data_IF_687780427455
#
_entry.id   IF_687780427455
#
_cell.length_a   1.000
_cell.length_b   1.000
_cell.length_c   1.000
_cell.angle_alpha   90.00
_cell.angle_beta   90.00
_cell.angle_gamma   90.00
#
_symmetry.space_group_name_H-M   'P 1'
#
loop_
_entity.id
_entity.type
_entity.pdbx_description
1 polymer ?
#
# COMPACT_ATOMS: atom_id res chain seq x y z
N UNK A 1 -73.79 20.70 -0.97
CA UNK A 1 -72.97 20.51 -2.92
C UNK A 1 -71.51 20.48 -1.85
N UNK A 2 -71.08 19.20 -2.17
CA UNK A 2 -70.15 19.00 -0.79
C UNK A 2 -68.84 19.22 -2.04
N UNK A 3 -67.66 20.14 -1.33
CA UNK A 3 -66.40 20.36 -1.79
C UNK A 3 -65.22 19.27 -1.39
N UNK A 4 -64.44 18.70 -1.98
CA UNK A 4 -63.39 17.83 -1.36
C UNK A 4 -62.43 18.22 -2.57
N UNK A 5 -61.94 19.14 -1.56
CA UNK A 5 -60.00 19.12 -2.40
C UNK A 5 -59.69 18.56 -1.51
N UNK A 6 -58.77 17.04 -2.40
CA UNK A 6 -57.86 16.13 -1.85
C UNK A 6 -56.15 16.91 -1.28
N UNK A 7 -56.05 17.02 -0.61
CA UNK A 7 -54.49 17.05 0.02
C UNK A 7 -53.48 15.72 -0.50
N UNK A 8 -53.17 15.60 -1.41
CA UNK A 8 -51.91 15.07 -0.90
C UNK A 8 -50.42 15.51 -1.88
N UNK A 9 -49.76 15.59 0.05
CA UNK A 9 -48.69 15.88 0.63
C UNK A 9 -47.72 14.18 -0.21
N UNK A 10 -47.12 14.44 -1.15
CA UNK A 10 -46.06 13.05 -1.11
C UNK A 10 -44.66 13.18 -0.88
N UNK A 11 -44.68 12.57 0.42
CA UNK A 11 -42.97 12.70 1.47
C UNK A 11 -42.20 12.30 0.73
N UNK A 12 -41.26 13.13 0.63
CA UNK A 12 -39.55 12.64 0.19
C UNK A 12 -38.91 11.45 0.82
N UNK A 13 -38.93 10.25 0.06
CA UNK A 13 -38.41 9.46 0.54
C UNK A 13 -36.32 9.23 -0.34
N UNK A 14 -35.72 10.02 0.59
CA UNK A 14 -34.10 9.87 0.52
C UNK A 14 -34.08 8.54 0.51
N UNK A 15 -33.34 7.49 0.08
CA UNK A 15 -32.58 6.78 0.41
C UNK A 15 -31.34 7.24 0.58
N UNK A 16 -30.72 6.36 2.24
CA UNK A 16 -30.19 7.07 2.70
C UNK A 16 -29.47 5.82 2.54
N UNK A 17 -27.86 5.94 1.61
CA UNK A 17 -26.74 4.78 2.17
C UNK A 17 -26.52 5.02 3.22
N UNK A 18 -26.94 4.10 3.81
CA UNK A 18 -25.90 4.23 5.20
C UNK A 18 -24.20 3.97 4.77
N UNK A 19 -23.69 5.00 4.56
CA UNK A 19 -22.09 4.82 4.43
C UNK A 19 -21.71 4.31 5.89
N UNK A 20 -21.50 2.97 6.10
CA UNK A 20 -20.90 1.94 6.87
C UNK A 20 -19.49 2.97 6.76
N UNK A 21 -19.04 3.12 8.09
CA UNK A 21 -17.99 4.08 8.67
C UNK A 21 -16.73 2.59 7.58
N UNK A 22 -16.08 3.39 7.00
CA UNK A 22 -15.08 2.72 5.94
C UNK A 22 -14.28 2.54 7.47
N UNK A 23 -13.43 0.95 8.11
CA UNK A 23 -12.22 1.61 9.19
C UNK A 23 -11.10 2.39 8.49
N UNK A 24 -10.86 3.61 8.86
CA UNK A 24 -9.94 4.65 8.50
C UNK A 24 -8.49 3.81 9.22
N UNK A 25 -7.75 3.24 8.58
CA UNK A 25 -6.57 2.29 9.23
C UNK A 25 -5.48 3.27 9.45
N UNK A 26 -5.90 4.54 10.55
CA UNK A 26 -4.48 5.40 10.51
C UNK A 26 -3.66 5.08 11.71
N UNK A 27 -4.22 3.64 12.44
CA UNK A 27 -3.93 2.50 13.98
C UNK A 27 -3.98 1.25 13.41
N UNK A 28 -3.47 0.72 12.54
CA UNK A 28 -2.94 -1.04 12.79
C UNK A 28 -1.55 -0.94 13.56
N UNK A 29 -2.12 -0.67 15.23
CA UNK A 29 -1.08 -0.65 16.10
C UNK A 29 -0.01 -1.21 15.95
N UNK A 30 1.46 -0.60 15.78
CA UNK A 30 2.76 -1.03 16.04
C UNK A 30 2.97 -2.27 16.94
N UNK A 31 1.75 -2.32 18.29
CA UNK A 31 2.46 -3.62 18.72
C UNK A 31 2.06 -4.94 18.32
N UNK A 32 1.50 -4.89 17.26
CA UNK A 32 1.18 -6.27 16.62
C UNK A 32 2.61 -6.77 15.63
N UNK A 33 2.86 -5.95 15.48
CA UNK A 33 4.30 -5.51 14.65
C UNK A 33 5.89 -5.95 15.60
N UNK A 34 5.06 -5.75 16.90
CA UNK A 34 6.40 -5.70 17.91
C UNK A 34 6.39 -7.17 18.28
N UNK A 35 5.18 -8.25 18.43
CA UNK A 35 5.21 -9.47 19.17
C UNK A 35 5.90 -10.43 18.41
N UNK A 36 6.21 -9.83 16.53
CA UNK A 36 6.56 -10.97 15.90
C UNK A 36 8.36 -10.52 15.85
N UNK A 37 8.70 -9.33 16.37
CA UNK A 37 9.89 -8.63 16.82
C UNK A 37 10.95 -10.02 17.44
N UNK A 38 10.64 -10.85 18.32
CA UNK A 38 11.44 -11.31 19.36
C UNK A 38 12.25 -12.41 18.81
N UNK A 39 12.05 -13.06 17.39
CA UNK A 39 12.56 -14.51 16.54
C UNK A 39 13.70 -14.08 15.71
N UNK A 40 13.99 -12.62 15.56
CA UNK A 40 14.81 -12.48 14.01
C UNK A 40 15.94 -11.57 14.25
N UNK A 41 17.05 -11.47 14.77
CA UNK A 41 18.31 -10.79 14.19
C UNK A 41 18.79 -10.57 12.97
N UNK A 42 18.11 -9.57 12.42
CA UNK A 42 18.27 -8.79 10.67
C UNK A 42 19.16 -7.64 11.37
N UNK A 43 20.57 -7.59 10.71
CA UNK A 43 21.38 -6.30 11.27
C UNK A 43 20.80 -4.72 10.70
N UNK A 44 20.47 -4.22 11.47
CA UNK A 44 20.09 -2.80 11.44
C UNK A 44 21.03 -1.93 10.56
N UNK A 45 20.67 -1.61 9.41
CA UNK A 45 21.75 -0.89 8.41
C UNK A 45 20.56 0.44 8.24
N UNK A 46 21.04 1.48 9.59
CA UNK A 46 21.11 2.61 9.81
C UNK A 46 21.84 3.36 8.96
N UNK A 47 21.88 3.61 7.46
CA UNK A 47 22.05 4.83 6.76
C UNK A 47 21.11 4.96 5.25
N UNK A 48 20.52 6.10 5.18
CA UNK A 48 20.09 6.50 3.85
C UNK A 48 21.43 6.37 2.90
N UNK A 49 21.64 5.36 2.39
CA UNK A 49 22.96 5.10 1.17
C UNK A 49 22.55 6.61 0.11
N UNK A 50 23.93 7.01 -0.07
CA UNK A 50 24.16 8.19 -1.21
C UNK A 50 23.95 7.63 -1.91
N UNK A 51 23.31 8.42 -3.24
CA UNK A 51 22.68 7.94 -4.31
C UNK A 51 22.88 7.04 -5.35
N UNK A 52 23.90 7.15 -5.28
CA UNK A 52 24.45 5.90 -6.91
C UNK A 52 24.64 4.53 -6.06
N UNK A 53 25.34 4.17 -4.68
CA UNK A 53 25.79 2.70 -4.62
C UNK A 53 24.48 2.30 -3.46
N UNK A 54 24.00 2.82 -3.45
CA UNK A 54 22.32 2.56 -2.82
C UNK A 54 21.50 1.26 -3.56
N UNK A 55 21.46 1.46 -4.61
CA UNK A 55 20.19 0.69 -5.15
C UNK A 55 20.98 -0.86 -5.78
N UNK A 56 21.73 -1.27 -6.03
CA UNK A 56 22.40 -2.48 -6.33
C UNK A 56 22.24 -3.60 -5.21
N UNK A 57 22.29 -2.62 -3.78
CA UNK A 57 22.13 -3.59 -2.54
C UNK A 57 21.04 -3.76 -2.04
N UNK A 58 19.84 -2.92 -2.57
CA UNK A 58 18.16 -3.05 -2.21
C UNK A 58 17.63 -4.03 -2.88
N UNK A 59 18.03 -4.39 -4.05
CA UNK A 59 16.94 -5.57 -4.97
C UNK A 59 17.19 -6.90 -4.04
N UNK A 60 18.16 -7.66 -3.59
CA UNK A 60 17.90 -8.28 -3.14
C UNK A 60 17.14 -8.67 -2.04
N UNK A 61 17.45 -8.25 -0.83
CA UNK A 61 16.72 -7.89 0.05
C UNK A 61 15.04 -7.66 0.21
N UNK A 62 14.89 -7.11 -0.88
CA UNK A 62 13.54 -6.89 -1.40
C UNK A 62 12.72 -8.47 -1.59
N UNK A 63 13.84 -8.59 -2.80
CA UNK A 63 12.88 -10.34 -3.39
C UNK A 63 13.21 -11.17 -2.13
N UNK A 64 13.95 -11.15 -1.24
CA UNK A 64 13.79 -12.01 -0.06
C UNK A 64 12.61 -12.05 1.22
N UNK A 65 12.33 -10.54 1.14
CA UNK A 65 11.25 -10.10 2.01
C UNK A 65 10.03 -10.57 1.35
N UNK A 66 9.71 -10.43 0.22
CA UNK A 66 8.71 -10.90 -0.79
C UNK A 66 8.78 -12.92 -0.70
N UNK A 67 9.60 -12.83 -0.65
CA UNK A 67 9.42 -14.68 -0.99
C UNK A 67 8.99 -15.10 0.45
N UNK A 68 9.81 -14.82 1.52
CA UNK A 68 9.27 -14.65 2.73
C UNK A 68 7.77 -14.39 2.76
N UNK A 69 7.56 -13.45 2.25
CA UNK A 69 5.95 -12.83 2.70
C UNK A 69 5.07 -14.25 1.72
N UNK A 70 5.42 -14.30 0.41
CA UNK A 70 4.68 -15.52 -0.42
C UNK A 70 4.65 -16.70 0.81
N UNK A 71 5.85 -17.47 1.17
CA UNK A 71 5.53 -18.94 2.06
C UNK A 71 4.86 -18.51 2.93
N UNK A 72 4.55 -17.37 3.71
CA UNK A 72 3.59 -17.30 4.85
C UNK A 72 2.24 -16.99 4.84
N UNK A 73 1.90 -16.56 3.32
CA UNK A 73 0.20 -16.22 3.05
C UNK A 73 -0.04 -17.35 2.08
N UNK A 74 0.80 -18.42 1.66
CA UNK A 74 0.80 -19.49 0.52
C UNK A 74 -0.36 -20.23 1.28
N UNK A 75 -1.04 -20.14 2.72
CA UNK A 75 -1.76 -21.32 2.95
C UNK A 75 -3.01 -20.37 2.94
N UNK A 76 -3.22 -18.85 2.29
CA UNK A 76 -4.38 -18.63 2.39
C UNK A 76 -5.38 -19.04 1.29
N UNK A 77 -6.53 -19.65 1.34
CA UNK A 77 -7.40 -20.06 -0.06
C UNK A 77 -7.90 -18.97 -1.22
N UNK A 78 -8.26 -18.23 -0.33
CA UNK A 78 -8.87 -16.75 -0.70
C UNK A 78 -7.77 -15.88 -1.26
N UNK A 79 -7.57 -15.51 -2.56
CA UNK A 79 -6.78 -15.20 -3.80
C UNK A 79 -6.61 -13.50 -3.05
N UNK A 80 -8.15 -13.27 -3.10
CA UNK A 80 -8.07 -11.55 -2.96
C UNK A 80 -7.56 -10.82 -1.59
N UNK A 81 -7.82 -11.83 -0.59
CA UNK A 81 -6.78 -11.90 0.79
C UNK A 81 -5.72 -12.05 1.20
N UNK A 82 -5.01 -13.08 0.17
CA UNK A 82 -3.98 -13.59 0.05
C UNK A 82 -3.06 -12.24 -0.89
N UNK A 83 -3.52 -11.33 -1.77
CA UNK A 83 -2.86 -10.38 -2.71
C UNK A 83 -2.92 -9.28 -1.44
N UNK A 84 -4.00 -8.54 -0.70
CA UNK A 84 -4.02 -7.89 0.40
C UNK A 84 -3.11 -8.00 1.52
N UNK A 85 -2.72 -9.13 1.47
CA UNK A 85 -1.57 -9.39 2.85
C UNK A 85 -0.15 -9.58 1.90
N UNK A 86 0.19 -9.81 0.94
CA UNK A 86 1.07 -9.51 0.36
C UNK A 86 1.56 -8.08 0.38
N UNK A 87 0.95 -7.18 -0.28
CA UNK A 87 0.92 -6.00 -0.59
C UNK A 87 1.43 -5.29 0.65
N UNK A 88 0.27 -5.45 2.02
CA UNK A 88 0.58 -5.03 3.06
C UNK A 88 2.05 -4.97 3.74
N UNK A 89 2.06 -6.62 3.63
CA UNK A 89 3.17 -6.96 4.68
C UNK A 89 4.31 -6.49 3.91
N UNK A 90 4.45 -7.03 2.53
CA UNK A 90 5.74 -6.68 1.82
C UNK A 90 6.13 -4.82 2.03
N UNK A 91 4.82 -4.38 1.79
CA UNK A 91 5.05 -2.43 2.23
C UNK A 91 5.60 -2.27 3.71
N UNK A 92 5.33 -3.05 4.88
CA UNK A 92 5.30 -3.18 6.02
C UNK A 92 7.23 -3.37 6.15
N UNK A 93 7.49 -4.32 5.92
CA UNK A 93 8.47 -5.29 6.21
C UNK A 93 9.67 -4.48 5.53
N UNK A 94 9.16 -3.95 4.45
CA UNK A 94 10.66 -2.75 3.70
C UNK A 94 11.04 -1.30 4.04
N UNK A 95 9.84 -1.13 4.76
CA UNK A 95 9.78 -0.25 5.15
C UNK A 95 10.62 -0.11 6.85
N UNK A 96 10.29 -1.24 7.34
CA UNK A 96 10.62 -1.50 8.52
C UNK A 96 12.40 -1.67 8.35
N UNK A 97 12.62 -1.99 7.27
CA UNK A 97 14.22 -2.17 6.68
C UNK A 97 14.22 -0.98 6.22
N UNK A 98 14.18 -0.31 5.84
CA UNK A 98 14.01 0.72 4.93
C UNK A 98 13.57 2.37 5.30
N UNK A 99 13.51 2.43 6.58
CA UNK A 99 12.40 3.16 7.79
C UNK A 99 12.63 5.29 6.85
N UNK A 100 13.61 5.74 6.15
CA UNK A 100 14.05 6.84 5.53
C UNK A 100 13.43 6.77 4.29
N UNK A 101 12.74 5.62 3.47
CA UNK A 101 11.99 5.53 2.42
C UNK A 101 10.50 5.66 2.46
N UNK A 102 10.01 6.15 0.95
CA UNK A 102 8.66 6.03 0.93
C UNK A 102 8.38 4.62 0.30
N UNK A 103 7.59 3.91 0.37
CA UNK A 103 7.72 2.81 0.08
C UNK A 103 5.85 2.42 -0.98
N UNK A 104 5.99 1.95 -1.95
CA UNK A 104 4.57 1.55 -2.35
C UNK A 104 4.93 0.20 -3.23
N UNK A 105 3.87 -0.62 -3.00
CA UNK A 105 3.93 -2.14 -3.48
C UNK A 105 2.83 -2.08 -5.04
N UNK A 106 2.76 -2.31 -5.99
CA UNK A 106 1.56 -2.17 -6.67
C UNK A 106 1.91 -3.19 -7.61
N UNK A 107 0.85 -3.28 -8.43
CA UNK A 107 0.58 -4.57 -9.67
C UNK A 107 0.35 -3.93 -11.36
N UNK A 108 -0.61 -2.90 -11.11
CA UNK A 108 -1.07 -1.92 -12.15
C UNK A 108 0.24 -0.66 -12.56
N UNK A 109 0.02 0.16 -13.67
CA UNK A 109 0.78 1.14 -14.35
C UNK A 109 0.83 2.35 -13.37
N UNK A 110 1.87 3.11 -12.90
CA UNK A 110 2.06 4.09 -12.40
C UNK A 110 3.05 4.91 -13.01
N UNK A 111 3.16 6.53 -12.61
CA UNK A 111 3.92 7.42 -12.97
C UNK A 111 4.33 7.67 -11.60
N UNK A 112 6.02 7.98 -11.69
CA UNK A 112 6.63 8.17 -10.67
C UNK A 112 7.48 9.63 -10.78
N UNK A 113 7.28 10.94 -10.51
CA UNK A 113 7.18 12.06 -11.51
C UNK A 113 8.45 13.19 -9.97
N UNK A 114 9.33 14.04 -10.21
CA UNK A 114 10.15 15.12 -9.38
C UNK A 114 11.39 14.14 -8.84
N UNK A 115 12.33 15.58 -8.13
CA UNK A 115 13.63 14.79 -7.66
C UNK A 115 13.52 14.00 -6.93
N UNK A 116 14.63 13.58 -6.28
CA UNK A 116 15.40 12.37 -5.05
C UNK A 116 15.23 11.47 -6.02
N UNK A 117 15.66 10.09 -4.87
CA UNK A 117 16.18 8.93 -5.12
C UNK A 117 14.72 8.05 -5.46
N UNK A 118 15.13 7.26 -6.35
CA UNK A 118 14.35 6.01 -6.82
C UNK A 118 14.56 5.05 -7.10
N UNK A 119 13.95 3.44 -6.77
CA UNK A 119 14.37 2.27 -6.95
C UNK A 119 12.94 1.64 -6.70
N UNK A 120 12.75 0.17 -8.30
CA UNK A 120 12.15 -0.23 -8.20
C UNK A 120 12.50 -1.58 -8.41
N UNK A 121 12.21 -2.87 -7.55
CA UNK A 121 12.29 -4.03 -7.46
C UNK A 121 11.00 -4.78 -7.82
N UNK A 122 10.96 -5.33 -8.93
CA UNK A 122 9.97 -6.51 -9.36
C UNK A 122 9.87 -7.53 -8.60
N UNK A 123 8.64 -7.96 -7.97
CA UNK A 123 8.70 -9.56 -7.58
C UNK A 123 7.43 -10.08 -8.05
N UNK A 124 7.62 -11.65 -8.15
CA UNK A 124 6.46 -12.36 -8.51
C UNK A 124 5.99 -12.92 -7.15
N UNK A 125 4.78 -13.32 -7.79
CA UNK A 125 3.85 -14.19 -7.02
C UNK A 125 3.24 -15.27 -7.41
N UNK A 126 2.93 -16.10 -7.10
CA UNK A 126 2.12 -17.17 -7.75
C UNK A 126 0.44 -17.13 -7.07
N UNK A 127 0.19 -16.43 -8.40
CA UNK A 127 -1.34 -16.82 -7.77
C UNK A 127 -1.88 -18.49 -7.50
N UNK A 128 -3.25 -18.99 -6.87
CA UNK A 128 -3.73 -19.60 -7.06
C UNK A 128 -4.57 -20.27 -8.11
N UNK A 129 -4.64 -19.38 -9.29
CA UNK A 129 -5.29 -19.38 -10.76
C UNK A 129 -4.51 -19.28 -11.44
N UNK A 130 -3.39 -20.10 -12.08
CA UNK A 130 -2.66 -19.99 -13.02
C UNK A 130 -2.04 -19.16 -14.01
N UNK A 131 -2.12 -17.97 -12.78
CA UNK A 131 -1.16 -16.78 -13.60
C UNK A 131 -0.15 -16.48 -12.42
N UNK A 132 0.90 -15.90 -12.65
CA UNK A 132 2.13 -14.91 -11.97
C UNK A 132 1.37 -13.47 -11.92
N UNK A 133 1.74 -13.30 -10.63
CA UNK A 133 1.26 -11.44 -10.52
C UNK A 133 2.55 -11.02 -10.08
N UNK A 134 2.65 -10.01 -11.11
CA UNK A 134 4.01 -9.13 -10.56
C UNK A 134 3.72 -7.97 -9.76
N UNK A 135 4.45 -7.53 -9.06
CA UNK A 135 4.09 -6.26 -8.18
C UNK A 135 5.44 -5.79 -8.71
N UNK A 136 5.36 -4.67 -8.35
CA UNK A 136 6.70 -3.27 -7.73
C UNK A 136 6.49 -3.20 -6.87
N UNK A 137 7.58 -3.06 -6.41
CA UNK A 137 8.12 -2.52 -5.31
C UNK A 137 8.62 -1.31 -5.21
N UNK A 138 7.81 -0.16 -5.06
CA UNK A 138 8.73 1.25 -5.30
C UNK A 138 9.95 2.06 -4.30
N UNK A 139 10.55 1.97 -3.80
CA UNK A 139 11.22 2.41 -2.86
C UNK A 139 11.96 4.11 -3.70
N UNK A 140 11.21 4.92 -2.69
CA UNK A 140 11.46 6.64 -3.02
C UNK A 140 12.07 7.68 -1.66
N UNK A 141 12.90 8.67 -2.10
CA UNK A 141 12.45 9.57 -0.98
C UNK A 141 12.06 10.67 -1.90
N UNK A 142 11.67 11.87 -0.48
CA UNK A 142 11.08 13.08 -0.92
C UNK A 142 12.27 14.12 -1.51
N UNK A 143 11.32 15.23 -2.04
CA UNK A 143 10.82 15.31 -2.94
C UNK A 143 10.06 14.49 -4.07
N UNK A 144 8.81 14.26 -4.57
CA UNK A 144 8.49 13.17 -4.86
C UNK A 144 7.01 12.98 -5.09
N UNK A 145 6.54 12.61 -6.57
CA UNK A 145 5.06 12.21 -6.73
C UNK A 145 5.11 10.70 -7.00
N UNK A 146 3.64 10.14 -6.48
CA UNK A 146 3.96 8.78 -7.31
C UNK A 146 2.33 9.03 -7.30
N UNK A 147 1.83 8.57 -8.77
CA UNK A 147 0.52 8.45 -9.47
C UNK A 147 -0.01 7.61 -10.10
N UNK A 148 -0.66 6.62 -9.53
CA UNK A 148 -1.18 4.90 -9.88
C UNK A 148 -2.37 5.56 -11.52
N UNK A 149 -2.04 4.69 -12.09
CA UNK A 149 -2.70 4.31 -13.28
C UNK A 149 -3.56 3.18 -13.23
N UNK A 150 -4.73 3.26 -12.67
CA UNK A 150 -5.70 1.90 -12.58
C UNK A 150 -6.24 1.77 -11.08
N UNK A 151 -7.66 1.43 -11.61
CA UNK A 151 -7.91 1.43 -9.91
C UNK A 151 -7.37 0.00 -9.48
N UNK A 152 -6.99 -0.69 -9.98
CA UNK A 152 -6.43 -2.09 -9.16
C UNK A 152 -7.10 -2.92 -8.42
N UNK A 153 -8.18 -2.00 -7.48
CA UNK A 153 -8.72 -2.86 -6.11
C UNK A 153 -7.68 -2.27 -4.97
N UNK A 154 -8.13 -2.62 -3.77
CA UNK A 154 -7.42 -2.45 -2.90
C UNK A 154 -6.39 -3.72 -2.50
N UNK A 155 -6.60 -4.46 -3.23
CA UNK A 155 -5.77 -5.95 -2.83
C UNK A 155 -4.51 -5.78 -3.96
N UNK A 156 -4.02 -4.50 -4.66
CA UNK A 156 -3.34 -4.54 -5.57
C UNK A 156 -2.59 -3.57 -5.75
N UNK A 157 -2.73 -2.43 -4.41
CA UNK A 157 -1.63 -1.60 -3.82
C UNK A 157 -1.48 -1.53 -2.36
N UNK A 158 -0.46 -1.42 -1.88
CA UNK A 158 -0.25 -1.06 -0.39
C UNK A 158 1.12 0.25 -0.48
N UNK A 159 0.90 1.18 0.36
CA UNK A 159 1.78 2.38 0.74
C UNK A 159 2.00 2.25 2.25
N UNK A 160 3.12 2.76 2.44
CA UNK A 160 4.38 3.01 3.80
C UNK A 160 4.93 4.14 3.53
N UNK A 161 4.24 5.98 3.82
CA UNK A 161 5.05 6.78 3.85
C UNK A 161 4.94 7.70 4.57
N UNK A 162 5.59 8.83 4.60
CA UNK A 162 5.81 9.60 6.08
C UNK A 162 4.92 10.65 5.90
N UNK A 163 4.58 10.91 7.21
CA UNK A 163 3.74 12.00 7.85
C UNK A 163 3.62 12.96 6.95
N UNK A 164 4.72 13.65 6.20
CA UNK A 164 4.35 14.83 5.51
C UNK A 164 3.96 14.35 3.82
N UNK A 165 3.97 13.38 3.55
CA UNK A 165 3.57 12.97 2.47
C UNK A 165 1.46 13.48 2.39
N UNK A 166 1.20 13.48 1.20
CA UNK A 166 -0.18 13.68 0.98
C UNK A 166 -0.66 12.70 0.14
N UNK A 167 -1.93 11.88 0.45
CA UNK A 167 -2.75 10.94 0.10
C UNK A 167 -3.83 11.10 -0.77
N UNK A 168 -4.15 10.73 -2.21
CA UNK A 168 -5.12 10.72 -2.44
C UNK A 168 -5.82 9.69 -3.62
N UNK A 169 -6.68 8.82 -3.13
CA UNK A 169 -6.99 8.12 -4.51
C UNK A 169 -5.88 7.01 -5.39
N UNK A 170 -4.98 7.44 -4.86
CA UNK A 170 -4.06 6.88 -5.77
C UNK A 170 -2.93 7.64 -6.40
N UNK A 171 -3.20 9.09 -6.15
CA UNK A 171 -1.89 10.24 -6.01
C UNK A 171 -0.91 10.33 -4.25
N UNK A 172 -0.05 9.91 -4.35
CA UNK A 172 0.93 10.32 -3.00
C UNK A 172 1.64 11.75 -4.00
N UNK A 173 1.86 12.34 -2.82
CA UNK A 173 2.55 13.79 -3.33
C UNK A 173 3.54 13.83 -1.94
N UNK A 174 4.68 13.24 -1.89
CA UNK A 174 5.92 13.60 -0.55
C UNK A 174 6.55 15.52 -0.80
N UNK A 175 6.02 16.39 -0.01
CA UNK A 175 7.13 17.44 -0.73
C UNK A 175 8.54 17.62 0.16
N UNK A 176 9.57 18.30 -0.15
CA UNK A 176 10.84 18.45 0.08
C UNK A 176 10.78 18.08 2.17
N UNK A 177 11.55 18.06 2.37
CA UNK A 177 11.57 18.00 4.01
C UNK A 177 12.63 19.32 3.87
N UNK A 178 11.65 20.14 5.23
CA UNK A 178 12.31 21.19 5.30
C UNK A 178 13.25 21.13 6.46
#
# INVERSE_FOLDING_TARGET
MVQIASFFTLLAMGSSVFATPMVNIDTISVEQGLALRATNDLPNVARSPAAGAAAAAIAPVVIDIATRVVKMIDSIRDDVERRKQFTQRVASDVHARYPGFNIVVCNVGYKLEGPGYQNVVSTKYHAAVGADVTYDVVLFSSPKTFTRQGDGGFQNWAYLVGKQCRTDGGFIDCPRRG
#
